data_IF_605372282979
#
_entry.id   IF_605372282979
#
_cell.length_a   1.000
_cell.length_b   1.000
_cell.length_c   1.000
_cell.angle_alpha   90.00
_cell.angle_beta   90.00
_cell.angle_gamma   90.00
#
_symmetry.space_group_name_H-M   'P 1'
#
loop_
_entity.id
_entity.type
_entity.pdbx_description
1 polymer ?
#
# COMPACT_ATOMS: atom_id res chain seq x y z
N UNK A 1 -14.61 -2.89 -18.36
CA UNK A 1 -14.20 -4.65 -17.98
C UNK A 1 -12.87 -4.71 -18.78
N UNK A 2 -12.34 -4.05 -18.59
CA UNK A 2 -10.58 -3.56 -18.79
C UNK A 2 -10.01 -2.53 -17.95
N UNK A 3 -10.93 -2.21 -17.17
CA UNK A 3 -10.86 -0.76 -15.96
C UNK A 3 -10.14 -1.07 -14.42
N UNK A 4 -9.47 -2.32 -14.44
CA UNK A 4 -9.03 -2.53 -13.11
C UNK A 4 -7.86 -3.69 -13.21
N UNK A 5 -7.68 -4.57 -14.29
CA UNK A 5 -7.03 -5.35 -14.83
C UNK A 5 -5.64 -5.00 -14.84
N UNK A 6 -5.48 -4.13 -15.57
CA UNK A 6 -3.82 -3.30 -16.06
C UNK A 6 -3.21 -2.35 -14.83
N UNK A 7 -4.35 -1.89 -14.67
CA UNK A 7 -3.75 -1.23 -12.94
C UNK A 7 -3.19 -1.96 -11.81
N UNK A 8 -3.63 -2.72 -11.13
CA UNK A 8 -3.79 -4.65 -10.34
C UNK A 8 -2.04 -4.62 -10.50
N UNK A 9 -2.64 -5.33 -12.06
CA UNK A 9 -1.03 -6.49 -12.42
C UNK A 9 -0.10 -6.20 -13.01
N UNK A 10 0.16 -4.52 -13.01
CA UNK A 10 1.22 -3.95 -13.29
C UNK A 10 2.16 -3.88 -12.03
N UNK A 11 3.01 -4.15 -11.24
CA UNK A 11 4.02 -4.75 -10.64
C UNK A 11 3.68 -4.10 -9.10
N UNK A 12 3.11 -5.74 -8.62
CA UNK A 12 3.24 -5.92 -6.88
C UNK A 12 4.73 -6.79 -6.47
N UNK A 13 5.45 -5.97 -5.67
CA UNK A 13 6.92 -6.74 -5.37
C UNK A 13 6.69 -7.37 -4.23
N UNK A 14 7.42 -8.75 -4.23
CA UNK A 14 8.06 -9.01 -3.05
C UNK A 14 7.31 -10.76 -2.34
N UNK A 15 7.72 -11.72 -3.23
CA UNK A 15 7.67 -13.28 -2.60
C UNK A 15 6.94 -13.98 -1.29
N UNK A 16 6.42 -14.66 -1.74
CA UNK A 16 6.43 -16.67 -1.49
C UNK A 16 6.41 -16.65 0.17
N UNK A 17 5.70 -18.08 0.56
CA UNK A 17 5.52 -19.52 0.06
C UNK A 17 4.20 -20.10 1.15
N UNK A 18 3.21 -21.08 0.79
CA UNK A 18 3.00 -22.34 1.05
C UNK A 18 1.50 -21.99 1.55
N UNK A 19 0.79 -23.15 1.81
CA UNK A 19 -0.50 -23.03 2.83
C UNK A 19 -0.02 -24.06 3.94
N UNK A 20 -0.22 -23.52 5.46
CA UNK A 20 -0.70 -24.34 6.58
C UNK A 20 -1.54 -23.60 7.33
N UNK A 21 -2.70 -25.08 8.13
CA UNK A 21 -3.88 -25.19 8.13
C UNK A 21 -3.66 -24.26 10.00
N UNK A 22 -5.15 -23.84 10.01
CA UNK A 22 -5.14 -22.88 11.46
C UNK A 22 -5.27 -24.12 13.25
N UNK A 23 -4.49 -23.51 13.44
CA UNK A 23 -4.07 -23.60 15.23
C UNK A 23 -4.33 -22.62 16.09
N UNK A 24 -5.28 -22.73 17.05
CA UNK A 24 -4.94 -21.97 18.40
C UNK A 24 -4.20 -22.12 19.34
N UNK A 25 -3.59 -20.51 19.48
CA UNK A 25 -3.11 -20.39 20.84
C UNK A 25 -2.25 -21.22 22.20
N UNK A 26 -1.64 -20.55 22.02
CA UNK A 26 -0.82 -20.91 23.70
C UNK A 26 1.37 -20.35 23.71
N UNK A 27 1.64 -19.49 24.73
CA UNK A 27 2.72 -19.08 24.95
C UNK A 27 3.74 -18.07 24.94
N UNK A 28 4.65 -17.17 25.66
CA UNK A 28 5.09 -16.28 25.54
C UNK A 28 6.90 -16.84 25.33
N UNK A 29 7.38 -16.15 24.95
CA UNK A 29 9.01 -15.96 24.77
C UNK A 29 9.59 -14.90 24.53
N UNK A 30 10.13 -13.98 24.58
CA UNK A 30 11.78 -13.42 23.89
C UNK A 30 11.86 -13.59 22.99
N UNK A 31 11.30 -13.13 21.18
CA UNK A 31 12.04 -13.11 20.30
C UNK A 31 11.93 -12.21 19.29
N UNK A 32 11.90 -10.65 20.03
CA UNK A 32 11.44 -9.31 19.27
C UNK A 32 12.08 -8.61 18.32
N UNK A 33 13.78 -9.26 18.04
CA UNK A 33 14.40 -9.07 17.03
C UNK A 33 14.37 -9.96 15.44
N UNK A 34 14.52 -10.78 16.24
CA UNK A 34 14.55 -12.34 15.23
C UNK A 34 13.75 -12.30 13.95
N UNK A 35 12.53 -11.78 14.22
CA UNK A 35 11.54 -11.97 13.35
C UNK A 35 11.62 -10.43 12.19
N UNK A 36 12.45 -10.54 11.51
CA UNK A 36 12.42 -9.40 10.27
C UNK A 36 11.31 -9.99 9.15
N UNK A 37 10.43 -8.93 9.12
CA UNK A 37 9.75 -8.78 8.29
C UNK A 37 10.67 -9.03 6.68
N UNK A 38 10.01 -9.71 5.75
CA UNK A 38 10.53 -10.50 4.65
C UNK A 38 11.53 -9.23 3.84
N UNK A 39 10.41 -7.96 3.97
CA UNK A 39 11.45 -6.80 3.54
C UNK A 39 12.58 -6.41 3.96
N UNK A 40 13.18 -6.34 5.17
CA UNK A 40 14.33 -6.15 5.97
C UNK A 40 14.85 -7.58 5.94
N UNK A 41 14.73 -8.43 5.50
CA UNK A 41 15.48 -9.31 5.87
C UNK A 41 16.42 -9.54 4.49
N UNK A 42 17.66 -10.01 4.55
CA UNK A 42 18.89 -10.44 3.84
C UNK A 42 18.47 -11.20 2.82
N UNK A 43 18.87 -10.96 1.55
CA UNK A 43 18.94 -12.34 0.28
C UNK A 43 20.29 -12.27 -0.02
N UNK A 44 20.24 -13.68 0.42
CA UNK A 44 21.23 -14.67 0.33
C UNK A 44 22.03 -14.37 -0.96
N UNK A 45 21.16 -14.67 -2.35
CA UNK A 45 21.40 -14.62 -3.79
C UNK A 45 22.28 -12.86 -3.73
N UNK A 46 22.56 -11.88 -2.42
CA UNK A 46 23.08 -10.50 -2.69
C UNK A 46 24.26 -10.48 -1.72
N UNK A 47 24.87 -11.87 -1.04
CA UNK A 47 25.60 -12.06 -0.14
C UNK A 47 27.30 -11.55 -1.10
N UNK A 48 27.52 -10.59 -0.86
CA UNK A 48 29.32 -9.35 -1.23
C UNK A 48 28.53 -8.95 -2.57
N UNK A 49 27.51 -8.42 -2.37
CA UNK A 49 27.42 -7.49 -4.01
C UNK A 49 28.03 -6.54 -4.10
N UNK A 50 29.00 -5.95 -3.10
CA UNK A 50 29.54 -4.56 -3.22
C UNK A 50 31.03 -5.45 -3.59
N UNK A 51 31.38 -7.14 -3.92
CA UNK A 51 32.70 -7.14 -4.30
C UNK A 51 32.23 -8.21 -5.71
N UNK A 52 31.01 -7.70 -6.44
CA UNK A 52 30.73 -8.39 -7.91
C UNK A 52 31.29 -7.35 -8.62
N UNK A 53 31.50 -7.83 -9.84
CA UNK A 53 31.72 -6.72 -10.99
C UNK A 53 30.44 -6.04 -11.29
N UNK A 54 30.63 -5.08 -12.18
CA UNK A 54 28.62 -4.59 -12.63
C UNK A 54 28.00 -5.42 -13.18
N UNK A 55 28.73 -6.80 -14.46
CA UNK A 55 27.45 -7.12 -14.79
C UNK A 55 27.35 -8.34 -14.25
N UNK A 56 27.72 -8.80 -12.84
CA UNK A 56 27.15 -9.64 -11.91
C UNK A 56 26.36 -9.42 -10.91
N UNK A 57 26.21 -8.14 -10.52
CA UNK A 57 25.58 -7.13 -10.08
C UNK A 57 24.12 -6.99 -10.57
N UNK A 58 24.42 -6.92 -12.23
CA UNK A 58 23.32 -6.47 -13.21
C UNK A 58 22.60 -8.04 -13.25
N UNK A 59 22.93 -9.29 -12.99
CA UNK A 59 22.68 -10.53 -13.22
C UNK A 59 21.85 -11.00 -11.76
N UNK A 60 22.56 -10.66 -10.74
CA UNK A 60 21.91 -10.61 -9.42
C UNK A 60 20.51 -10.31 -9.47
N UNK A 61 19.98 -8.67 -9.94
CA UNK A 61 19.49 -7.78 -9.80
C UNK A 61 18.38 -8.43 -10.67
N UNK A 62 18.30 -8.68 -11.77
CA UNK A 62 17.13 -9.31 -13.60
C UNK A 62 17.10 -10.53 -12.67
N UNK A 63 17.70 -11.53 -12.33
CA UNK A 63 17.53 -12.51 -11.43
C UNK A 63 16.27 -12.90 -10.60
N UNK A 64 16.60 -11.99 -9.54
CA UNK A 64 15.53 -11.21 -8.53
C UNK A 64 14.23 -10.84 -9.49
N UNK A 65 14.28 -9.69 -10.17
CA UNK A 65 13.18 -9.04 -11.03
C UNK A 65 12.43 -10.34 -11.67
N UNK A 66 12.65 -10.91 -12.05
CA UNK A 66 12.13 -12.14 -12.70
C UNK A 66 10.87 -13.09 -11.62
N UNK A 67 11.38 -12.91 -10.28
CA UNK A 67 10.68 -13.32 -9.62
C UNK A 67 9.48 -12.39 -9.04
N UNK A 68 8.99 -11.22 -9.94
CA UNK A 68 7.94 -10.61 -9.52
C UNK A 68 6.73 -11.16 -10.39
N UNK A 69 6.76 -11.03 -11.82
CA UNK A 69 5.71 -12.29 -12.14
C UNK A 69 4.90 -13.27 -11.74
N UNK A 70 5.86 -14.02 -10.91
CA UNK A 70 5.23 -15.13 -10.28
C UNK A 70 4.95 -14.75 -8.97
N UNK A 71 5.31 -14.23 -8.14
CA UNK A 71 4.42 -13.25 -6.86
C UNK A 71 2.82 -12.76 -7.14
N UNK A 72 3.05 -11.82 -8.43
CA UNK A 72 1.84 -11.02 -8.89
C UNK A 72 0.86 -12.18 -9.34
N UNK A 73 1.32 -13.33 -9.65
CA UNK A 73 0.29 -14.33 -10.18
C UNK A 73 -0.29 -15.13 -8.76
N UNK A 74 0.50 -15.37 -8.14
CA UNK A 74 -0.10 -15.57 -6.76
C UNK A 74 -1.30 -15.22 -5.79
N UNK A 75 -1.39 -13.17 -6.20
CA UNK A 75 -1.77 -13.00 -5.46
C UNK A 75 -2.77 -12.41 -6.74
N UNK A 76 -3.19 -12.83 -7.85
CA UNK A 76 -4.45 -12.60 -8.75
C UNK A 76 -5.70 -12.50 -8.13
N UNK A 77 -6.11 -14.04 -7.66
CA UNK A 77 -7.62 -14.05 -6.68
C UNK A 77 -7.92 -12.69 -5.42
N UNK A 78 -6.56 -12.42 -4.95
CA UNK A 78 -6.51 -10.82 -4.31
C UNK A 78 -7.10 -9.54 -4.85
N UNK A 79 -6.06 -9.58 -5.77
CA UNK A 79 -5.96 -8.79 -7.17
C UNK A 79 -7.80 -8.54 -7.31
N UNK A 80 -8.03 -9.49 -8.61
CA UNK A 80 -9.48 -9.60 -8.76
C UNK A 80 -10.41 -9.13 -7.20
N UNK A 81 -10.84 -9.70 -6.00
CA UNK A 81 -11.43 -8.77 -5.12
C UNK A 81 -11.63 -7.47 -5.07
N UNK A 82 -10.10 -6.70 -5.21
CA UNK A 82 -9.31 -5.28 -4.86
C UNK A 82 -10.40 -4.52 -6.57
N UNK A 83 -10.36 -4.89 -7.89
CA UNK A 83 -10.64 -4.49 -8.84
C UNK A 83 -11.89 -4.94 -9.00
N UNK A 84 -13.06 -5.90 -8.25
CA UNK A 84 -14.19 -5.70 -8.22
C UNK A 84 -15.08 -4.80 -7.21
N UNK A 85 -14.77 -4.46 -6.38
CA UNK A 85 -14.49 -3.39 -5.85
C UNK A 85 -14.61 -2.11 -6.35
N UNK A 86 -13.18 -1.24 -6.78
CA UNK A 86 -13.12 -0.67 -7.27
C UNK A 86 -14.13 -0.80 -9.11
N UNK A 87 -14.61 -1.26 -9.31
CA UNK A 87 -15.31 -1.66 -10.51
C UNK A 87 -16.68 -1.17 -10.15
N UNK A 88 -17.13 -1.47 -8.93
CA UNK A 88 -18.39 -1.56 -8.15
C UNK A 88 -18.56 0.15 -7.82
N UNK A 89 -17.43 0.29 -6.94
CA UNK A 89 -17.52 2.14 -6.36
C UNK A 89 -17.61 3.00 -7.68
N UNK A 90 -16.59 2.86 -8.64
CA UNK A 90 -16.59 3.47 -9.36
C UNK A 90 -18.00 3.78 -10.76
N UNK A 91 -18.52 2.75 -10.62
CA UNK A 91 -19.88 2.27 -11.34
C UNK A 91 -21.02 3.09 -10.80
N UNK A 92 -20.50 3.46 -9.14
CA UNK A 92 -22.09 3.99 -8.36
C UNK A 92 -21.50 5.61 -8.01
N UNK A 93 -20.61 6.27 -8.39
CA UNK A 93 -19.61 7.10 -8.89
C UNK A 93 -19.11 7.56 -7.71
N UNK A 94 -18.28 6.53 -7.24
CA UNK A 94 -17.19 6.86 -6.54
C UNK A 94 -16.22 7.36 -7.10
N UNK A 95 -15.21 7.17 -5.91
CA UNK A 95 -13.25 7.68 -6.50
C UNK A 95 -12.68 6.23 -6.16
N UNK A 96 -11.75 6.00 -6.62
CA UNK A 96 -10.79 4.63 -6.17
C UNK A 96 -9.25 5.83 -5.95
N UNK A 97 -9.35 6.14 -4.47
CA UNK A 97 -7.82 6.41 -4.28
C UNK A 97 -6.73 5.63 -3.31
N UNK A 98 -5.50 5.63 -3.81
CA UNK A 98 -4.32 5.10 -3.26
C UNK A 98 -3.85 5.96 -2.04
N UNK A 99 -3.98 5.48 -1.15
CA UNK A 99 -3.06 5.77 0.03
C UNK A 99 -1.32 5.17 0.32
N UNK A 100 -0.46 5.75 0.17
CA UNK A 100 0.99 5.24 0.25
C UNK A 100 1.60 6.45 1.38
N UNK A 101 3.15 5.84 1.45
CA UNK A 101 4.16 6.63 1.58
C UNK A 101 5.81 6.06 0.70
N UNK A 102 6.62 7.02 0.81
CA UNK A 102 8.14 7.02 0.20
C UNK A 102 7.42 6.86 -1.41
N UNK A 103 8.68 5.70 -1.67
CA UNK A 103 8.34 4.88 -3.14
C UNK A 103 6.24 4.18 -3.34
N UNK A 104 5.93 3.73 -2.41
CA UNK A 104 4.28 3.36 -2.58
C UNK A 104 4.02 4.88 -3.36
N UNK A 105 3.77 5.69 -2.08
CA UNK A 105 2.72 6.91 -2.40
C UNK A 105 3.20 7.53 -3.89
N UNK A 106 4.38 7.88 -4.50
CA UNK A 106 4.83 7.91 -5.67
C UNK A 106 4.34 7.05 -6.71
N UNK A 107 4.14 5.59 -6.58
CA UNK A 107 3.49 5.18 -7.69
C UNK A 107 2.02 4.90 -7.59
N UNK A 108 1.24 5.04 -6.40
CA UNK A 108 -0.09 5.46 -6.42
C UNK A 108 -0.44 7.16 -7.55
N UNK A 109 0.34 8.08 -7.19
CA UNK A 109 0.23 9.32 -7.56
C UNK A 109 -0.02 9.03 -9.44
N UNK A 110 1.59 7.79 -9.51
CA UNK A 110 1.93 7.68 -10.99
C UNK A 110 1.05 7.71 -11.63
N UNK A 111 0.09 5.44 -11.08
CA UNK A 111 -1.11 5.50 -12.11
C UNK A 111 -2.35 6.34 -11.89
N UNK A 112 -2.58 6.98 -10.46
CA UNK A 112 -3.81 8.14 -10.71
C UNK A 112 -3.63 9.42 -11.95
N UNK A 113 -2.19 9.53 -12.23
CA UNK A 113 -2.22 10.74 -13.07
C UNK A 113 -2.21 9.71 -14.49
N UNK A 114 -1.86 8.58 -14.79
CA UNK A 114 -1.90 8.44 -16.25
C UNK A 114 -3.45 7.54 -16.50
N UNK A 115 -4.53 7.87 -15.47
CA UNK A 115 -6.06 7.42 -15.84
C UNK A 115 -6.48 8.30 -16.33
N UNK A 116 -6.28 9.82 -16.70
CA UNK A 116 -7.14 10.79 -17.40
C UNK A 116 -6.99 10.48 -18.76
N UNK A 117 -5.30 10.71 -19.32
CA UNK A 117 -5.02 10.63 -20.79
C UNK A 117 -5.28 9.16 -21.53
N UNK A 118 -5.17 8.16 -20.56
CA UNK A 118 -5.46 6.95 -21.03
C UNK A 118 -6.41 6.26 -21.41
N UNK A 119 -7.64 6.48 -20.32
CA UNK A 119 -8.76 6.43 -20.41
C UNK A 119 -10.10 7.43 -20.62
N UNK A 120 -9.68 8.80 -20.67
CA UNK A 120 -10.33 9.64 -20.91
C UNK A 120 -11.22 10.21 -19.39
N UNK A 121 -10.81 9.82 -18.33
CA UNK A 121 -11.39 10.07 -17.14
C UNK A 121 -11.47 11.50 -16.15
N UNK A 122 -12.83 11.40 -15.83
CA UNK A 122 -12.39 12.99 -15.11
C UNK A 122 -11.25 12.62 -13.74
N UNK A 123 -10.15 13.71 -13.79
CA UNK A 123 -9.13 13.71 -12.85
C UNK A 123 -9.02 13.56 -11.60
N UNK A 124 -11.02 13.48 -10.98
CA UNK A 124 -10.51 13.15 -9.95
C UNK A 124 -11.30 11.63 -9.56
N UNK A 125 -11.55 10.92 -10.15
CA UNK A 125 -12.10 9.20 -10.26
C UNK A 125 -11.19 8.65 -10.05
N UNK A 126 -9.72 9.05 -10.21
CA UNK A 126 -8.99 8.27 -9.57
C UNK A 126 -7.83 8.93 -8.73
N UNK A 127 -7.26 8.62 -7.60
CA UNK A 127 -6.44 9.96 -6.50
C UNK A 127 -5.40 9.15 -6.00
N UNK A 128 -4.00 10.37 -6.16
CA UNK A 128 -3.08 9.57 -5.27
C UNK A 128 -2.42 10.64 -4.03
N UNK A 129 -2.40 9.99 -2.80
CA UNK A 129 -2.44 10.70 -1.70
C UNK A 129 -1.17 9.70 -1.22
N UNK A 130 -0.24 10.35 -0.58
CA UNK A 130 1.48 10.36 -0.51
C UNK A 130 1.38 11.05 0.45
N UNK A 131 2.14 10.35 1.57
CA UNK A 131 2.68 10.80 3.14
C UNK A 131 3.54 11.36 2.46
N UNK A 132 3.27 12.89 3.40
CA UNK A 132 4.52 14.24 3.23
C UNK A 132 4.19 15.28 2.43
N UNK A 133 2.98 15.05 1.48
CA UNK A 133 1.94 15.60 0.45
C UNK A 133 2.90 15.79 -0.52
N UNK A 134 2.56 16.99 -1.13
CA UNK A 134 3.08 17.25 -2.53
C UNK A 134 5.00 17.02 -2.45
N UNK A 135 5.26 18.08 -1.96
CA UNK A 135 6.80 17.77 -1.64
C UNK A 135 7.46 16.44 -1.53
N UNK A 136 6.97 15.21 -1.22
CA UNK A 136 7.04 14.04 -1.07
C UNK A 136 7.40 13.17 -2.12
N UNK A 137 6.62 13.97 -3.60
CA UNK A 137 6.38 13.59 -4.68
C UNK A 137 8.16 13.72 -5.12
N UNK A 138 8.65 14.96 -4.48
CA UNK A 138 10.54 15.37 -5.52
C UNK A 138 11.59 14.95 -4.49
N UNK A 139 11.17 14.92 -2.99
CA UNK A 139 12.15 14.72 -1.87
C UNK A 139 11.72 13.55 -1.00
N UNK A 140 12.60 13.00 -0.11
CA UNK A 140 11.89 11.95 0.60
C UNK A 140 11.55 12.97 2.01
N UNK A 141 10.51 12.75 2.75
CA UNK A 141 10.34 13.81 3.74
C UNK A 141 10.71 12.32 5.25
N UNK A 142 11.44 12.99 5.96
CA UNK A 142 11.61 12.13 7.11
C UNK A 142 10.38 11.98 8.16
N UNK A 143 10.06 10.77 8.98
CA UNK A 143 9.38 10.50 9.77
C UNK A 143 7.47 10.44 8.96
N UNK A 144 7.13 10.92 7.69
CA UNK A 144 5.96 11.32 7.36
C UNK A 144 5.35 10.15 7.34
N UNK A 145 5.71 8.90 7.15
CA UNK A 145 5.16 6.98 7.32
C UNK A 145 4.69 7.03 8.75
N UNK A 146 5.58 7.19 9.49
CA UNK A 146 5.14 7.02 10.67
C UNK A 146 4.01 7.87 11.58
N UNK A 147 3.32 9.28 10.76
CA UNK A 147 1.95 9.95 11.62
C UNK A 147 1.21 8.97 11.42
N UNK A 148 0.62 8.48 11.82
CA UNK A 148 -0.98 7.60 12.07
C UNK A 148 -2.13 8.77 12.25
N UNK A 149 -1.82 9.62 12.70
CA UNK A 149 -3.05 10.83 13.07
C UNK A 149 -2.76 11.46 11.12
N UNK A 150 -2.11 11.85 11.09
CA UNK A 150 -1.47 13.07 9.86
C UNK A 150 -2.35 11.46 8.47
N UNK A 151 -2.27 10.61 8.30
CA UNK A 151 -3.06 9.76 7.19
C UNK A 151 -4.29 9.60 7.46
N UNK A 152 -4.73 9.81 8.32
CA UNK A 152 -6.29 9.81 9.24
C UNK A 152 -6.55 11.09 8.69
N UNK A 153 -6.23 12.54 8.94
CA UNK A 153 -6.31 13.75 8.39
C UNK A 153 -6.35 13.66 7.15
N UNK A 154 -5.81 13.34 6.19
CA UNK A 154 -5.60 13.85 4.95
C UNK A 154 -6.51 12.64 4.11
N UNK A 155 -6.93 11.45 4.17
CA UNK A 155 -8.06 11.14 4.17
C UNK A 155 -9.30 11.14 4.12
N UNK A 156 -9.77 12.03 5.91
CA UNK A 156 -10.99 12.61 5.73
C UNK A 156 -10.98 14.14 5.16
N UNK A 157 -9.86 14.96 5.36
CA UNK A 157 -9.95 16.15 4.08
C UNK A 157 -10.47 15.74 2.89
N UNK A 158 -10.42 14.35 2.13
CA UNK A 158 -10.91 14.12 0.56
C UNK A 158 -12.28 13.78 1.05
N UNK A 159 -13.14 13.52 2.54
CA UNK A 159 -14.81 13.57 2.30
C UNK A 159 -15.26 12.39 1.58
N UNK A 160 -14.47 11.24 2.18
CA UNK A 160 -14.93 9.72 1.58
C UNK A 160 -16.01 9.53 1.32
N UNK A 161 -16.95 9.12 -0.08
CA UNK A 161 -17.98 9.00 0.17
C UNK A 161 -18.22 7.46 -0.07
N UNK A 162 -19.73 6.99 0.42
CA UNK A 162 -19.82 5.40 0.47
C UNK A 162 -19.76 4.30 -0.51
N UNK A 163 -19.19 4.93 -1.66
CA UNK A 163 -18.81 4.49 -2.90
C UNK A 163 -17.43 4.85 -3.07
N UNK A 164 -16.25 5.85 -2.24
CA UNK A 164 -15.12 5.68 -2.39
C UNK A 164 -14.45 4.28 -2.19
N UNK A 165 -13.28 4.02 -2.67
CA UNK A 165 -12.54 2.49 -2.52
C UNK A 165 -11.67 2.88 -2.00
N UNK A 166 -10.74 2.69 -1.32
CA UNK A 166 -9.17 3.11 -0.56
C UNK A 166 -8.43 2.08 -0.91
N UNK A 167 -7.52 2.51 -1.35
CA UNK A 167 -6.15 1.21 -1.33
C UNK A 167 -5.03 1.64 -0.91
N UNK A 168 -4.65 0.71 0.47
CA UNK A 168 -3.41 1.60 0.90
C UNK A 168 -2.41 0.48 0.42
N UNK A 169 -0.98 1.11 0.38
CA UNK A 169 -0.17 0.76 -0.66
C UNK A 169 1.11 0.69 0.71
N UNK A 170 2.17 -0.36 0.74
CA UNK A 170 3.28 -0.55 1.57
C UNK A 170 3.57 -1.10 1.34
N UNK A 171 5.07 -1.84 1.23
CA UNK A 171 5.46 -2.65 1.19
C UNK A 171 6.00 -3.57 2.42
N UNK A 172 6.19 -3.03 3.26
CA UNK A 172 6.85 -3.62 4.90
C UNK A 172 5.09 -3.97 5.65
N UNK A 173 4.09 -3.32 5.27
CA UNK A 173 2.64 -3.83 5.75
C UNK A 173 2.63 -2.78 7.07
N UNK A 174 3.64 -2.29 7.25
CA UNK A 174 3.82 -1.79 8.93
C UNK A 174 3.59 0.03 9.06
N UNK A 175 3.80 0.34 7.88
CA UNK A 175 3.33 2.36 7.64
C UNK A 175 2.48 2.43 8.05
N UNK A 176 2.51 3.41 10.14
CA UNK A 176 1.36 3.92 10.16
C UNK A 176 0.81 4.73 9.84
N UNK A 177 1.63 6.38 9.40
CA UNK A 177 0.28 6.94 8.22
C UNK A 177 -0.70 5.77 7.30
N UNK A 178 -0.58 4.92 6.65
CA UNK A 178 -0.92 4.13 5.98
C UNK A 178 -2.33 3.44 6.41
N UNK A 179 -1.72 2.94 7.64
CA UNK A 179 -2.51 2.39 8.38
C UNK A 179 -3.62 3.17 9.25
N UNK A 180 -3.42 4.88 9.48
CA UNK A 180 -4.50 5.46 9.35
C UNK A 180 -5.39 5.80 8.71
N UNK A 181 -4.91 6.21 7.15
CA UNK A 181 -5.65 6.86 6.45
C UNK A 181 -6.54 5.31 6.21
N UNK A 182 -6.35 4.19 5.94
CA UNK A 182 -7.26 3.33 5.43
C UNK A 182 -7.70 2.80 6.88
N UNK A 183 -7.82 2.88 8.24
CA UNK A 183 -8.59 2.66 9.32
C UNK A 183 -9.86 4.16 9.43
N UNK A 184 -9.06 5.21 9.06
CA UNK A 184 -10.23 6.46 8.57
C UNK A 184 -11.25 6.42 8.11
N UNK A 185 -10.94 5.80 6.55
CA UNK A 185 -11.80 5.72 5.50
C UNK A 185 -12.99 4.39 6.17
N UNK A 186 -12.63 3.32 6.44
CA UNK A 186 -13.41 2.58 6.68
C UNK A 186 -13.98 2.98 7.99
N UNK A 187 -14.20 3.66 8.93
CA UNK A 187 -14.48 4.70 9.83
C UNK A 187 -15.39 5.26 9.48
N UNK A 188 -15.18 6.31 8.49
CA UNK A 188 -15.93 7.09 7.57
C UNK A 188 -17.39 6.50 7.19
N UNK A 189 -17.35 5.16 6.64
CA UNK A 189 -17.92 4.80 6.60
C UNK A 189 -19.23 3.97 7.27
N UNK A 190 -19.39 4.16 8.85
CA UNK A 190 -19.92 3.13 9.42
C UNK A 190 -20.87 3.90 10.62
N UNK A 191 -21.65 4.72 9.18
CA UNK A 191 -23.64 4.55 9.38
C UNK A 191 -24.36 4.25 8.63
N UNK A 192 -24.51 2.71 8.54
CA UNK A 192 -26.02 2.55 7.83
C UNK A 192 -25.68 1.80 6.31
N UNK A 193 -24.91 2.09 5.47
CA UNK A 193 -25.03 1.37 4.16
C UNK A 193 -23.71 1.80 3.35
N UNK A 194 -22.36 2.29 3.62
CA UNK A 194 -21.47 2.96 3.09
C UNK A 194 -20.16 1.46 3.16
N UNK A 195 -20.23 1.20 1.70
CA UNK A 195 -19.23 0.03 1.12
C UNK A 195 -17.57 1.10 0.99
N UNK A 196 -16.62 1.21 1.94
CA UNK A 196 -15.53 1.44 1.87
C UNK A 196 -14.54 0.54 1.44
N UNK A 197 -14.49 -0.32 0.68
CA UNK A 197 -13.35 -1.08 0.56
C UNK A 197 -11.98 -0.62 1.12
N UNK A 198 -11.39 -1.33 2.33
CA UNK A 198 -10.13 -0.81 2.43
C UNK A 198 -9.34 -2.00 2.88
N UNK A 199 -8.79 -1.92 1.65
CA UNK A 199 -7.64 -3.21 1.00
C UNK A 199 -6.11 -3.04 1.51
N UNK A 200 -5.66 -3.74 3.15
CA UNK A 200 -4.37 -3.81 2.62
C UNK A 200 -3.79 -4.87 1.55
N UNK A 201 -3.33 -4.79 0.46
CA UNK A 201 -2.78 -5.09 -0.30
C UNK A 201 -1.73 -6.31 0.58
N UNK A 202 -1.77 -7.80 0.59
CA UNK A 202 -1.17 -8.66 0.95
C UNK A 202 0.04 -8.67 0.78
N UNK A 203 1.11 -7.64 0.46
CA UNK A 203 2.40 -8.19 -0.14
C UNK A 203 3.24 -8.26 1.58
N UNK A 204 2.56 -8.27 2.74
CA UNK A 204 3.01 -9.02 3.69
C UNK A 204 2.14 -9.51 4.64
N UNK A 205 1.73 -10.85 5.06
CA UNK A 205 0.69 -11.11 5.83
C UNK A 205 1.38 -10.76 7.27
N UNK A 206 0.60 -9.71 8.16
CA UNK A 206 1.02 -9.82 9.44
C UNK A 206 -0.38 -9.26 10.29
N UNK A 207 -0.55 -10.08 10.71
CA UNK A 207 -1.84 -9.63 11.80
C UNK A 207 -0.98 -8.86 12.65
N UNK A 208 -1.61 -7.30 13.19
CA UNK A 208 -1.31 -6.70 14.11
C UNK A 208 -2.69 -6.47 14.87
N UNK A 209 -2.48 -6.81 15.99
CA UNK A 209 -3.46 -6.47 16.82
C UNK A 209 -2.43 -4.75 17.80
N UNK A 210 -3.07 -3.94 17.64
CA UNK A 210 -2.48 -2.51 18.01
C UNK A 210 -2.66 -2.09 19.43
N UNK A 211 -1.90 -2.08 20.43
CA UNK A 211 -2.12 -1.53 22.02
C UNK A 211 -2.09 0.20 21.75
N UNK A 212 -2.70 0.30 22.22
CA UNK A 212 -3.11 2.34 22.35
C UNK A 212 -1.79 3.10 23.29
N UNK A 213 -0.69 3.60 22.57
CA UNK A 213 -0.13 4.64 23.34
C UNK A 213 -0.02 5.75 22.47
N UNK A 214 -0.26 7.36 23.15
CA UNK A 214 -0.51 8.38 22.41
C UNK A 214 1.06 9.07 22.83
N UNK A 215 1.65 9.56 21.79
CA UNK A 215 2.92 10.78 21.18
C UNK A 215 3.01 12.06 20.61
N UNK A 216 3.63 12.77 20.98
CA UNK A 216 3.11 14.20 20.93
C UNK A 216 3.08 14.47 19.46
N UNK A 217 2.66 15.32 19.10
CA UNK A 217 1.87 15.27 17.20
C UNK A 217 2.94 16.14 16.90
N UNK A 218 3.27 16.24 15.76
CA UNK A 218 3.93 16.75 14.77
C UNK A 218 3.01 17.29 13.63
N UNK A 219 2.73 18.70 13.44
CA UNK A 219 1.39 19.34 12.51
C UNK A 219 1.87 18.97 10.89
N UNK A 220 0.37 18.43 10.78
CA UNK A 220 0.50 18.01 9.51
C UNK A 220 0.71 19.21 8.59
N UNK A 221 1.32 19.20 6.98
CA UNK A 221 1.43 19.62 6.01
C UNK A 221 0.04 19.89 5.69
N UNK A 222 -0.39 21.40 4.93
CA UNK A 222 -1.45 21.67 4.27
C UNK A 222 -1.40 20.55 3.15
N UNK A 223 -1.58 19.48 2.45
CA UNK A 223 -1.15 18.70 0.93
C UNK A 223 -2.48 18.89 0.09
N UNK A 224 -2.63 20.09 -0.89
CA UNK A 224 -3.65 19.87 -1.80
C UNK A 224 -3.65 18.16 -1.79
N UNK A 225 -4.57 17.47 -2.39
CA UNK A 225 -4.12 15.88 -3.74
C UNK A 225 -3.50 16.38 -5.08
N UNK A 226 -3.06 15.73 -5.25
CA UNK A 226 -2.32 15.86 -6.59
C UNK A 226 -2.56 15.11 -7.61
#
# INVERSE_FOLDING_TARGET
MVYVAHTVVQRAWFQDMEPRSFVVAGGESMDHLTRLTTTEGRNPASEGLDQLTTLEVLHVMNDEDHRVPDAVARQLPAIATIVEAAVAGLSAGGRLIYAGAGTSGRLGVLDAAECPPTFSTHPTMVVGLIAGGQQAMFQAVEGAEDDQECGAEEINALHPGPHDVVVGLVASGRAPWVIGAVRAAKQAGVPSRRRCVATRTPLSVTRSICPSRSTPTLKCSPGRPV
#
